data_IF_805613393831
#
_entry.id   IF_805613393831
#
_cell.length_a   1.000
_cell.length_b   1.000
_cell.length_c   1.000
_cell.angle_alpha   90.00
_cell.angle_beta   90.00
_cell.angle_gamma   90.00
#
_symmetry.space_group_name_H-M   'P 1'
#
loop_
_entity.id
_entity.type
_entity.pdbx_description
1 polymer ?
#
# COMPACT_ATOMS: atom_id res chain seq x y z
N UNK A 1 -45.15 3.04 36.15
CA UNK A 1 -43.49 3.01 36.32
C UNK A 1 -42.72 2.91 35.53
N UNK A 2 -41.42 4.06 35.42
CA UNK A 2 -40.74 4.22 34.53
C UNK A 2 -39.36 3.12 34.86
N UNK A 3 -39.24 2.20 34.09
CA UNK A 3 -38.11 1.20 33.99
C UNK A 3 -36.81 1.85 33.67
N UNK A 4 -35.78 2.15 34.82
CA UNK A 4 -34.70 2.54 34.17
C UNK A 4 -33.63 1.41 33.68
N UNK A 5 -33.53 1.72 32.33
CA UNK A 5 -32.21 0.78 31.27
C UNK A 5 -31.40 0.94 32.18
N UNK A 6 -30.62 -0.48 32.44
CA UNK A 6 -29.28 -0.70 32.24
C UNK A 6 -28.21 -0.06 31.78
N UNK A 7 -26.57 0.01 32.08
CA UNK A 7 -25.94 0.30 30.98
C UNK A 7 -25.52 -0.80 29.86
N UNK A 8 -25.87 -1.45 30.38
CA UNK A 8 -25.89 -3.20 29.26
C UNK A 8 -26.76 -2.90 28.28
N UNK A 9 -28.26 -3.12 28.93
CA UNK A 9 -29.51 -2.64 27.97
C UNK A 9 -28.83 -1.70 27.24
N UNK A 10 -28.91 -0.26 27.38
CA UNK A 10 -28.78 0.56 26.38
C UNK A 10 -26.89 0.35 25.45
N UNK A 11 -26.22 -0.31 25.96
CA UNK A 11 -24.91 -0.70 25.20
C UNK A 11 -25.96 -1.69 23.72
N UNK A 12 -26.42 -2.68 24.20
CA UNK A 12 -27.17 -3.75 23.13
C UNK A 12 -27.80 -2.83 22.45
N UNK A 13 -28.97 -2.23 22.48
CA UNK A 13 -29.73 -1.30 22.04
C UNK A 13 -28.83 -0.33 20.87
N UNK A 14 -27.91 0.03 21.38
CA UNK A 14 -26.77 0.42 20.49
C UNK A 14 -25.80 -0.43 19.02
N UNK A 15 -25.71 -1.16 19.55
CA UNK A 15 -25.05 -2.34 18.85
C UNK A 15 -26.38 -2.93 17.99
N UNK A 16 -27.45 -3.22 18.21
CA UNK A 16 -28.39 -3.24 17.42
C UNK A 16 -28.80 -2.47 16.37
N UNK A 17 -28.46 -0.72 16.87
CA UNK A 17 -28.59 0.16 15.63
C UNK A 17 -27.76 0.38 14.64
N UNK A 18 -26.36 -0.86 15.13
CA UNK A 18 -24.99 -1.03 13.76
C UNK A 18 -25.53 -1.53 12.70
N UNK A 19 -25.50 -1.58 12.11
CA UNK A 19 -25.77 -2.74 10.43
C UNK A 19 -24.15 -3.09 10.90
N UNK A 20 -24.51 -4.59 10.82
CA UNK A 20 -23.29 -5.78 10.60
C UNK A 20 -22.69 -4.80 8.89
N UNK A 21 -21.22 -4.74 9.72
CA UNK A 21 -19.94 -4.29 8.53
C UNK A 21 -20.59 -5.37 6.99
N UNK A 22 -20.68 -5.17 5.89
CA UNK A 22 -20.49 -6.09 4.81
C UNK A 22 -19.10 -6.47 4.88
N UNK A 23 -19.23 -7.98 4.53
CA UNK A 23 -18.38 -9.12 4.23
C UNK A 23 -17.09 -8.44 4.08
N UNK A 24 -17.24 -7.95 2.82
CA UNK A 24 -15.99 -7.00 2.18
C UNK A 24 -15.07 -6.18 3.39
N UNK A 25 -16.05 -5.05 4.17
CA UNK A 25 -15.77 -4.11 4.39
C UNK A 25 -15.38 -4.69 5.82
N UNK A 26 -15.42 -5.78 6.53
CA UNK A 26 -14.46 -6.86 7.54
C UNK A 26 -13.49 -7.13 7.23
N UNK A 27 -13.54 -7.59 5.52
CA UNK A 27 -12.12 -8.04 5.14
C UNK A 27 -11.12 -6.64 4.88
N UNK A 28 -11.28 -5.69 4.44
CA UNK A 28 -10.64 -4.29 4.22
C UNK A 28 -10.34 -4.37 5.61
N UNK A 29 -11.00 -3.61 6.83
CA UNK A 29 -10.77 -3.82 8.17
C UNK A 29 -9.65 -4.63 8.85
N UNK A 30 -10.15 -5.90 8.49
CA UNK A 30 -8.61 -6.72 9.04
C UNK A 30 -7.55 -7.24 8.18
N UNK A 31 -7.55 -6.99 7.12
CA UNK A 31 -6.09 -6.78 6.40
C UNK A 31 -5.39 -5.77 5.91
N UNK A 32 -6.15 -4.75 5.32
CA UNK A 32 -5.67 -3.30 4.99
C UNK A 32 -4.07 -3.02 5.87
N UNK A 33 -4.60 -3.21 7.38
CA UNK A 33 -3.72 -2.68 8.12
C UNK A 33 -2.56 -3.58 8.64
N UNK A 34 -2.88 -4.45 8.34
CA UNK A 34 -1.70 -5.77 8.54
C UNK A 34 -0.75 -5.86 6.49
N UNK A 35 -0.93 -5.22 5.89
CA UNK A 35 -0.50 -4.68 4.48
C UNK A 35 0.35 -3.64 5.01
N UNK A 36 -0.39 -2.70 5.39
CA UNK A 36 0.06 -1.26 5.54
C UNK A 36 1.48 -1.84 6.98
N UNK A 37 1.59 -2.89 7.83
CA UNK A 37 2.30 -3.20 8.59
C UNK A 37 3.38 -3.87 8.03
N UNK A 38 3.07 -4.96 7.05
CA UNK A 38 4.11 -5.54 6.44
C UNK A 38 4.83 -4.71 4.97
N UNK A 39 4.51 -3.53 4.29
CA UNK A 39 5.05 -2.93 3.69
C UNK A 39 6.12 -1.81 5.09
N UNK A 40 5.72 -1.43 6.33
CA UNK A 40 6.14 -0.79 6.88
C UNK A 40 7.85 -1.24 7.32
N UNK A 41 7.73 -2.53 7.40
CA UNK A 41 8.21 -3.41 8.11
C UNK A 41 9.78 -3.36 6.76
N UNK A 42 9.08 -3.87 5.55
CA UNK A 42 9.54 -3.76 4.21
C UNK A 42 10.77 -2.37 4.15
N UNK A 43 10.09 -1.18 4.48
CA UNK A 43 10.84 -0.11 4.80
C UNK A 43 12.18 -0.05 5.55
N UNK A 44 11.70 -0.91 6.65
CA UNK A 44 12.60 -0.58 7.90
C UNK A 44 13.69 -1.95 7.40
N UNK A 45 13.66 -2.61 6.37
CA UNK A 45 14.72 -3.75 6.04
C UNK A 45 14.40 -5.01 7.08
N UNK A 46 12.74 -5.36 7.49
CA UNK A 46 13.20 -5.97 9.00
C UNK A 46 12.69 -7.17 8.65
N UNK A 47 12.99 -8.38 8.42
CA UNK A 47 12.08 -9.51 8.33
C UNK A 47 12.09 -9.60 6.56
N UNK A 48 10.93 -11.08 6.73
CA UNK A 48 11.20 -11.19 4.97
C UNK A 48 9.34 -10.94 5.04
N UNK A 49 9.18 -9.43 4.81
CA UNK A 49 7.40 -8.74 4.37
C UNK A 49 7.02 -9.76 3.62
N UNK A 50 7.52 -9.69 2.32
CA UNK A 50 6.93 -10.25 1.11
C UNK A 50 7.08 -12.00 0.83
N UNK A 51 7.43 -12.63 1.88
CA UNK A 51 7.63 -13.67 2.10
C UNK A 51 5.99 -14.37 2.84
N UNK A 52 6.06 -13.51 3.66
CA UNK A 52 4.85 -13.48 4.87
C UNK A 52 3.26 -13.50 3.47
N UNK A 53 3.67 -12.12 3.01
CA UNK A 53 2.46 -11.90 1.76
C UNK A 53 2.49 -12.73 0.88
N UNK A 54 3.19 -13.19 0.18
CA UNK A 54 3.46 -14.90 -0.59
C UNK A 54 2.61 -16.22 0.16
N UNK A 55 2.73 -16.18 1.52
CA UNK A 55 2.13 -17.24 2.10
C UNK A 55 0.82 -16.73 2.64
N UNK A 56 0.44 -15.77 2.42
CA UNK A 56 -0.84 -15.70 3.08
C UNK A 56 -1.76 -16.35 2.10
N UNK A 57 -3.29 -16.10 2.52
CA UNK A 57 -4.68 -16.86 1.68
C UNK A 57 -5.01 -15.90 0.24
N UNK A 58 -5.30 -16.83 -0.45
CA UNK A 58 -5.83 -16.10 -2.10
C UNK A 58 -7.04 -14.75 -1.10
N UNK A 59 -7.58 -14.88 -0.48
CA UNK A 59 -8.88 -14.07 -0.14
C UNK A 59 -8.13 -12.77 0.71
N UNK A 60 -7.02 -13.14 1.47
CA UNK A 60 -6.27 -11.98 2.02
C UNK A 60 -5.41 -10.87 1.17
N UNK A 61 -4.58 -11.90 0.38
CA UNK A 61 -3.95 -11.12 -0.46
C UNK A 61 -4.20 -9.32 -1.17
N UNK A 62 -5.89 -9.64 -1.62
CA UNK A 62 -5.98 -8.25 -2.37
C UNK A 62 -5.78 -7.20 -1.38
N UNK A 63 -6.64 -7.11 -0.19
CA UNK A 63 -6.54 -6.62 0.75
C UNK A 63 -4.99 -5.76 1.61
N UNK A 64 -4.05 -7.49 1.63
CA UNK A 64 -2.80 -6.95 1.79
C UNK A 64 -2.12 -5.99 0.67
N UNK A 65 -2.63 -6.13 -0.35
CA UNK A 65 -2.09 -5.84 -1.10
C UNK A 65 -2.18 -3.96 -1.29
N UNK A 66 -3.52 -3.80 -1.24
CA UNK A 66 -3.66 -2.62 -0.90
C UNK A 66 -3.10 -0.94 0.39
N UNK A 67 -2.92 -2.59 2.04
CA UNK A 67 -2.41 -1.48 2.47
C UNK A 67 -0.71 -1.81 2.53
N UNK A 68 -0.24 -2.42 1.42
CA UNK A 68 1.22 -2.58 1.42
C UNK A 68 1.60 -0.96 0.31
N UNK A 69 0.61 -1.02 -1.35
CA UNK A 69 1.08 -0.17 -1.57
C UNK A 69 0.36 1.23 -1.32
N UNK A 70 -0.43 1.61 -0.58
CA UNK A 70 -0.44 2.76 0.87
C UNK A 70 0.93 3.48 1.12
N UNK A 71 1.29 2.70 1.60
CA UNK A 71 2.90 3.26 2.41
C UNK A 71 3.60 3.41 1.65
N UNK A 72 4.27 2.44 0.54
CA UNK A 72 4.87 2.49 -0.61
C UNK A 72 5.05 3.38 -1.05
N UNK A 73 3.77 3.86 -2.19
CA UNK A 73 3.15 5.26 -2.60
C UNK A 73 3.61 6.27 -1.97
N UNK A 74 3.25 6.54 -0.83
CA UNK A 74 3.86 7.79 -0.01
C UNK A 74 5.24 7.88 0.85
N UNK A 75 5.82 6.63 0.63
CA UNK A 75 7.41 6.90 0.63
C UNK A 75 8.23 7.18 -0.95
N UNK A 76 7.24 7.19 -1.95
CA UNK A 76 8.12 8.32 -3.10
C UNK A 76 8.45 9.41 -3.01
N UNK A 77 9.57 9.87 -2.94
CA UNK A 77 9.57 11.04 -2.68
C UNK A 77 9.75 11.29 -4.45
N UNK A 78 9.12 12.52 -4.94
CA UNK A 78 9.34 13.25 -5.92
C UNK A 78 10.71 14.18 -5.86
N UNK A 79 11.42 14.30 -6.77
CA UNK A 79 12.88 15.12 -7.17
C UNK A 79 12.67 16.16 -6.19
N UNK A 80 13.58 16.45 -5.61
CA UNK A 80 13.20 17.60 -4.53
C UNK A 80 13.71 18.78 -4.58
N UNK A 81 13.99 18.99 -5.96
CA UNK A 81 13.86 20.40 -6.82
C UNK A 81 13.83 19.85 -8.52
N UNK A 82 13.47 21.13 -8.82
CA UNK A 82 13.48 21.08 -10.67
C UNK A 82 15.10 20.95 -11.07
N UNK A 83 16.28 21.26 -10.22
CA UNK A 83 17.21 21.43 -11.24
C UNK A 83 17.78 19.60 -11.02
N UNK A 84 17.01 18.91 -9.84
CA UNK A 84 17.88 17.09 -9.65
C UNK A 84 17.09 16.38 -10.81
N UNK A 85 15.34 17.08 -11.74
CA UNK A 85 15.11 16.33 -12.49
C UNK A 85 15.54 16.56 -13.57
N UNK A 86 15.59 18.13 -13.97
CA UNK A 86 16.45 18.37 -15.29
C UNK A 86 17.82 17.78 -15.28
N UNK A 87 18.46 17.59 -14.28
CA UNK A 87 19.91 16.74 -14.43
C UNK A 87 19.48 15.68 -14.94
N UNK A 88 18.34 14.45 -13.97
CA UNK A 88 18.37 13.54 -14.41
C UNK A 88 17.93 13.09 -15.92
N UNK A 89 17.10 14.58 -16.40
CA UNK A 89 16.68 14.37 -17.76
C UNK A 89 17.78 14.54 -18.54
N UNK A 90 18.33 15.13 -18.59
CA UNK A 90 19.79 15.88 -19.29
C UNK A 90 20.89 14.35 -19.30
N UNK A 91 20.65 13.48 -18.32
CA UNK A 91 21.65 12.36 -18.11
C UNK A 91 21.31 11.42 -19.08
N UNK A 92 20.05 11.17 -18.56
CA UNK A 92 19.14 10.46 -19.40
C UNK A 92 19.17 10.85 -21.33
N UNK A 93 18.92 11.98 -21.60
CA UNK A 93 19.40 11.97 -23.00
C UNK A 93 20.78 12.07 -23.50
N UNK A 94 21.72 12.37 -22.60
CA UNK A 94 23.09 12.02 -22.94
C UNK A 94 23.25 10.79 -23.06
N UNK A 95 22.76 9.78 -22.24
CA UNK A 95 22.66 8.18 -22.09
C UNK A 95 22.69 7.38 -23.61
N UNK A 96 21.46 7.57 -23.87
CA UNK A 96 20.38 7.74 -25.12
C UNK A 96 21.36 7.95 -26.47
N UNK A 97 22.18 9.14 -26.59
CA UNK A 97 22.88 9.53 -27.26
C UNK A 97 24.32 8.39 -27.75
N UNK A 98 24.51 8.61 -26.95
CA UNK A 98 25.88 7.18 -26.49
C UNK A 98 25.58 5.73 -26.71
N UNK A 99 24.09 5.57 -26.50
CA UNK A 99 24.07 4.26 -26.82
C UNK A 99 23.44 3.99 -28.43
N UNK A 100 22.51 5.44 -29.03
CA UNK A 100 22.39 5.14 -30.05
C UNK A 100 23.60 5.75 -31.24
N UNK A 101 24.82 6.07 -30.77
CA UNK A 101 25.75 6.31 -31.40
C UNK A 101 26.87 4.47 -31.22
N UNK A 102 26.82 4.00 -30.38
CA UNK A 102 27.00 2.88 -29.88
C UNK A 102 26.47 1.43 -30.65
N UNK A 103 25.31 1.59 -31.16
CA UNK A 103 24.53 0.52 -32.81
C UNK A 103 25.32 1.03 -34.22
N UNK A 104 26.31 0.31 -34.23
CA UNK A 104 26.85 0.98 -35.52
C UNK A 104 25.63 0.69 -36.57
N UNK A 105 25.71 1.29 -37.39
CA UNK A 105 24.63 0.98 -38.84
C UNK A 105 24.04 -0.16 -39.16
N UNK A 106 22.66 -0.81 -39.21
CA UNK A 106 22.55 -2.15 -39.49
C UNK A 106 22.38 -1.58 -41.26
N UNK A 107 23.78 -1.72 -41.81
CA UNK A 107 23.64 -1.44 -43.56
C UNK A 107 23.35 -3.51 -43.23
N UNK A 108 22.52 -3.42 -44.03
CA UNK A 108 21.79 -4.45 -45.01
C UNK A 108 20.30 -4.56 -44.62
#
# INVERSE_FOLDING_TARGET
MTRIKSAFEKAMERIEQIEAPDPVEKLEWEFVPLGRKLAGSYMKSQGDPFKKFSSSTDEAKPYLKKGMIDVLIANIQLPKNENIDATNKRSFEGLTILFQEDQPSKDL
#
